data_IF_874161536760
#
_entry.id   IF_874161536760
#
_cell.length_a   1.000
_cell.length_b   1.000
_cell.length_c   1.000
_cell.angle_alpha   90.00
_cell.angle_beta   90.00
_cell.angle_gamma   90.00
#
_symmetry.space_group_name_H-M   'P 1'
#
loop_
_entity.id
_entity.type
_entity.pdbx_description
1 polymer ?
#
# COMPACT_ATOMS: atom_id res chain seq x y z
N UNK A 1 16.77 25.80 61.31
CA UNK A 1 15.16 24.59 60.33
C UNK A 1 14.50 25.73 59.22
N UNK A 2 14.07 25.23 58.12
CA UNK A 2 14.21 25.22 56.61
C UNK A 2 12.99 25.88 56.14
N UNK A 3 13.41 26.74 55.33
CA UNK A 3 12.39 27.60 54.42
C UNK A 3 12.68 28.84 53.72
N UNK A 4 11.82 28.94 52.39
CA UNK A 4 11.96 28.52 51.67
C UNK A 4 12.18 29.78 49.84
N UNK A 5 12.70 29.65 49.02
CA UNK A 5 12.82 30.76 48.21
C UNK A 5 11.22 30.90 47.42
N UNK A 6 11.20 31.97 46.89
CA UNK A 6 9.99 32.02 45.85
C UNK A 6 10.06 33.28 45.05
N UNK A 7 10.79 32.90 43.78
CA UNK A 7 11.29 34.08 42.92
C UNK A 7 10.51 33.30 41.47
N UNK A 8 9.93 34.36 40.65
CA UNK A 8 8.59 34.30 39.79
C UNK A 8 9.49 34.10 38.89
N UNK A 9 8.93 33.72 37.76
CA UNK A 9 9.23 33.22 36.32
C UNK A 9 8.31 32.60 35.32
N UNK A 10 7.51 33.98 34.40
CA UNK A 10 6.94 33.40 33.03
C UNK A 10 6.39 32.75 32.50
N UNK A 11 5.24 32.48 31.95
CA UNK A 11 4.91 31.66 31.01
C UNK A 11 5.82 31.49 29.72
N UNK A 12 5.99 30.32 29.08
CA UNK A 12 5.92 30.29 27.61
C UNK A 12 5.96 29.01 27.27
N UNK A 13 4.39 28.57 26.60
CA UNK A 13 4.11 27.13 26.08
C UNK A 13 4.30 27.35 24.68
N UNK A 14 5.87 26.90 24.61
CA UNK A 14 6.12 26.41 23.36
C UNK A 14 6.56 25.10 23.84
N UNK A 15 6.13 23.75 23.08
CA UNK A 15 6.03 23.28 21.33
C UNK A 15 5.64 22.05 21.52
N UNK A 16 5.31 21.22 20.64
CA UNK A 16 5.67 20.76 19.18
C UNK A 16 4.36 20.02 19.31
N UNK A 17 3.62 19.95 18.09
CA UNK A 17 3.37 18.87 17.44
C UNK A 17 4.07 17.42 18.02
N UNK A 18 2.90 16.46 18.36
CA UNK A 18 3.61 14.97 18.52
C UNK A 18 4.05 14.97 16.90
N UNK A 19 5.10 14.04 16.44
CA UNK A 19 5.46 13.42 15.44
C UNK A 19 4.62 12.56 15.08
N UNK A 20 3.76 12.82 13.88
CA UNK A 20 2.66 11.46 13.58
C UNK A 20 3.07 10.17 14.26
N UNK A 21 2.72 9.72 15.11
CA UNK A 21 3.59 8.16 15.69
C UNK A 21 3.48 7.29 14.88
N UNK A 22 4.73 6.44 15.21
CA UNK A 22 5.73 5.69 14.16
C UNK A 22 4.99 4.53 13.94
N UNK A 23 5.20 4.94 12.24
CA UNK A 23 4.13 3.83 11.80
C UNK A 23 4.73 2.11 11.69
N UNK A 24 4.36 1.51 12.25
CA UNK A 24 4.54 0.13 12.73
C UNK A 24 4.66 -0.73 11.21
N UNK A 25 6.10 -0.95 10.83
CA UNK A 25 6.01 -1.97 9.88
C UNK A 25 6.48 -3.37 9.90
N UNK A 26 6.10 -4.47 8.85
CA UNK A 26 6.19 -5.63 9.08
C UNK A 26 4.93 -6.75 9.47
N UNK A 27 4.55 -7.94 9.41
CA UNK A 27 4.07 -8.41 10.09
C UNK A 27 4.67 -8.97 11.30
N UNK A 28 3.85 -8.97 11.87
CA UNK A 28 4.09 -9.96 13.62
C UNK A 28 4.92 -11.11 13.39
N UNK A 29 6.76 -11.12 13.97
CA UNK A 29 7.19 -12.21 13.50
C UNK A 29 7.02 -13.36 13.07
N UNK A 30 6.06 -13.58 13.96
CA UNK A 30 5.42 -15.26 13.99
C UNK A 30 4.15 -15.80 12.94
N UNK A 31 3.99 -14.77 12.03
CA UNK A 31 3.46 -15.21 10.78
C UNK A 31 4.12 -15.78 9.82
N UNK A 32 3.31 -16.92 9.20
CA UNK A 32 4.09 -17.56 8.22
C UNK A 32 4.34 -16.73 6.90
N UNK A 33 5.48 -17.44 6.13
CA UNK A 33 6.16 -16.66 5.29
C UNK A 33 4.68 -16.44 4.12
N UNK A 34 4.28 -14.91 3.99
CA UNK A 34 3.35 -14.34 2.83
C UNK A 34 3.92 -15.74 1.56
N UNK A 35 2.95 -16.73 1.53
CA UNK A 35 2.97 -16.95 -0.12
C UNK A 35 2.78 -16.14 -0.75
N UNK A 36 3.24 -15.36 -1.66
CA UNK A 36 3.36 -14.79 -2.83
C UNK A 36 1.84 -14.48 -3.04
N UNK A 37 0.66 -14.09 -3.58
CA UNK A 37 0.01 -13.42 -3.90
C UNK A 37 -0.31 -12.87 -5.19
N UNK A 38 -0.53 -13.92 -6.18
CA UNK A 38 -0.70 -13.67 -7.68
C UNK A 38 -2.01 -13.38 -8.08
N UNK A 39 -2.67 -12.50 -8.42
CA UNK A 39 -4.13 -11.66 -8.81
C UNK A 39 -3.70 -11.65 -10.28
N UNK A 40 -5.01 -11.42 -10.76
CA UNK A 40 -5.35 -10.94 -12.21
C UNK A 40 -6.67 -10.21 -12.27
N UNK A 41 -6.81 -9.48 -12.67
CA UNK A 41 -8.16 -8.72 -12.69
C UNK A 41 -8.36 -7.43 -13.60
N UNK A 42 -8.81 -6.83 -14.84
CA UNK A 42 -9.41 -5.58 -15.10
C UNK A 42 -9.28 -4.26 -14.07
N UNK A 43 -8.65 -3.75 -14.71
CA UNK A 43 -8.88 -2.07 -13.88
C UNK A 43 -10.13 -1.67 -14.35
N UNK A 44 -10.68 -1.21 -13.07
CA UNK A 44 -11.74 -0.64 -13.41
C UNK A 44 -11.79 1.09 -12.57
N UNK A 45 -12.53 1.61 -12.89
CA UNK A 45 -12.85 3.16 -12.13
C UNK A 45 -13.12 2.99 -10.46
N UNK A 46 -12.30 3.51 -9.70
CA UNK A 46 -12.73 2.92 -8.55
C UNK A 46 -13.58 4.71 -8.25
N UNK A 47 -13.61 4.80 -6.61
CA UNK A 47 -14.53 6.08 -5.83
C UNK A 47 -14.30 7.30 -6.29
N UNK A 48 -13.21 7.28 -6.80
CA UNK A 48 -12.46 8.81 -7.24
C UNK A 48 -11.94 9.88 -6.17
N UNK A 49 -11.62 8.80 -4.94
CA UNK A 49 -11.56 9.55 -3.61
C UNK A 49 -10.13 10.48 -3.73
N UNK A 50 -9.82 11.29 -4.47
CA UNK A 50 -8.49 11.93 -4.63
C UNK A 50 -6.46 11.06 -4.70
N UNK A 51 -6.98 10.25 -5.10
CA UNK A 51 -5.71 9.92 -4.70
C UNK A 51 -5.01 10.28 -6.05
N UNK A 52 -5.74 10.60 -7.19
CA UNK A 52 -4.99 10.93 -8.63
C UNK A 52 -4.83 12.72 -8.28
N UNK A 53 -5.46 13.19 -7.64
CA UNK A 53 -5.30 14.69 -6.88
C UNK A 53 -4.47 14.79 -5.93
N UNK A 54 -3.72 13.41 -4.98
CA UNK A 54 -2.62 13.71 -4.32
C UNK A 54 -1.12 13.04 -4.87
N UNK A 55 -1.63 13.19 -6.26
CA UNK A 55 -0.12 12.75 -7.65
C UNK A 55 0.08 10.65 -6.86
N UNK A 56 -0.76 10.52 -6.41
CA UNK A 56 -0.62 8.82 -6.10
C UNK A 56 -2.17 8.12 -6.96
N UNK A 57 -2.27 7.80 -8.20
CA UNK A 57 -3.25 7.40 -8.95
C UNK A 57 -3.26 5.64 -8.20
N UNK A 58 -4.00 5.12 -8.16
CA UNK A 58 -4.68 3.98 -7.83
C UNK A 58 -5.13 2.79 -8.86
N UNK A 59 -4.68 2.31 -9.61
CA UNK A 59 -5.11 1.01 -10.44
C UNK A 59 -6.57 0.23 -9.59
N UNK A 60 -7.69 0.14 -9.69
CA UNK A 60 -8.65 -0.98 -8.65
C UNK A 60 -8.88 -1.76 -9.81
N UNK A 61 -8.60 -2.95 -9.11
CA UNK A 61 -8.87 -4.11 -9.70
C UNK A 61 -10.12 -4.65 -9.62
N UNK A 62 -11.06 -5.76 -10.37
CA UNK A 62 -12.13 -5.63 -10.73
C UNK A 62 -12.38 -7.13 -9.72
N UNK A 63 -13.13 -7.40 -8.58
CA UNK A 63 -12.47 -8.07 -7.65
C UNK A 63 -13.76 -9.26 -7.94
N UNK A 64 -14.45 -8.73 -8.91
CA UNK A 64 -15.16 -10.10 -9.73
C UNK A 64 -14.48 -11.51 -10.49
N UNK A 65 -12.69 -10.19 -10.50
CA UNK A 65 -12.37 -11.36 -11.77
C UNK A 65 -10.72 -12.04 -10.53
N UNK A 66 -10.80 -11.32 -9.83
CA UNK A 66 -9.40 -11.91 -8.77
C UNK A 66 -9.58 -13.32 -7.96
N UNK A 67 -11.42 -13.37 -7.61
CA UNK A 67 -11.47 -14.70 -6.89
C UNK A 67 -11.73 -14.31 -5.35
N UNK A 68 -12.71 -14.03 -5.19
CA UNK A 68 -13.28 -13.63 -3.72
C UNK A 68 -12.72 -14.09 -2.66
N UNK A 69 -12.78 -15.61 -2.74
CA UNK A 69 -11.69 -16.33 -1.56
C UNK A 69 -10.26 -16.37 -1.54
N UNK A 70 -9.59 -15.76 -2.64
CA UNK A 70 -8.05 -15.73 -2.23
C UNK A 70 -7.50 -13.93 -1.70
N UNK A 71 -8.94 -13.33 -1.64
CA UNK A 71 -8.24 -12.00 -0.82
C UNK A 71 -9.07 -12.23 0.22
N UNK A 72 -10.32 -12.74 0.57
CA UNK A 72 -10.69 -12.81 1.60
C UNK A 72 -9.93 -12.91 3.06
N UNK A 73 -8.77 -14.06 2.24
CA UNK A 73 -7.93 -14.87 3.53
C UNK A 73 -6.61 -13.66 3.62
N UNK A 74 -6.64 -13.02 3.15
CA UNK A 74 -4.95 -12.15 2.84
C UNK A 74 -5.61 -10.92 3.81
N UNK A 75 -4.39 -11.14 5.10
CA UNK A 75 -4.17 -9.89 5.89
C UNK A 75 -4.89 -8.34 5.17
N UNK A 76 -5.17 -7.29 5.64
CA UNK A 76 -5.34 -6.26 5.18
C UNK A 76 -4.09 -5.14 5.67
N UNK A 77 -4.17 -4.39 4.24
CA UNK A 77 -2.80 -3.71 4.85
C UNK A 77 -2.29 -3.17 3.57
N UNK A 78 -0.83 -2.41 3.97
CA UNK A 78 -0.22 -2.23 2.39
C UNK A 78 0.65 -3.18 2.03
N UNK A 79 1.03 -3.22 0.93
CA UNK A 79 2.31 -4.46 0.51
C UNK A 79 3.16 -3.70 -0.73
N UNK A 80 4.15 -4.12 -0.71
CA UNK A 80 5.11 -3.89 -1.65
C UNK A 80 5.14 -5.06 -3.01
N UNK A 81 4.97 -5.20 -3.95
CA UNK A 81 5.01 -5.82 -4.98
C UNK A 81 5.42 -5.17 -6.62
N UNK A 82 4.71 -6.53 -7.14
CA UNK A 82 5.47 -5.85 -9.14
C UNK A 82 3.48 -6.25 -9.39
N UNK A 83 3.34 -5.17 -10.66
CA UNK A 83 2.44 -5.38 -11.54
C UNK A 83 3.04 -4.92 -12.76
N UNK A 84 2.27 -6.21 -13.57
CA UNK A 84 2.92 -6.38 -15.00
C UNK A 84 1.12 -5.37 -16.10
N UNK A 85 1.41 -4.89 -16.69
CA UNK A 85 0.75 -3.85 -17.44
C UNK A 85 1.42 -4.40 -19.51
N UNK A 86 0.26 -4.63 -19.73
CA UNK A 86 1.25 -4.66 -21.08
C UNK A 86 2.42 -5.50 -21.58
N UNK A 87 2.27 -6.27 -20.84
CA UNK A 87 3.86 -6.84 -20.85
C UNK A 87 5.05 -6.54 -20.12
N UNK A 88 4.83 -5.54 -19.33
CA UNK A 88 5.92 -4.96 -18.87
C UNK A 88 5.50 -4.43 -17.69
N UNK A 89 6.60 -5.11 -16.17
CA UNK A 89 6.78 -5.41 -15.13
C UNK A 89 6.75 -4.44 -14.29
N UNK A 90 6.33 -3.50 -13.77
CA UNK A 90 6.67 -2.51 -12.74
C UNK A 90 6.26 -2.63 -11.11
N UNK A 91 7.30 -2.04 -10.59
CA UNK A 91 6.74 -2.42 -8.76
C UNK A 91 5.83 -1.32 -8.26
N UNK A 92 5.57 -1.67 -7.62
CA UNK A 92 4.20 -1.16 -7.00
C UNK A 92 3.92 -1.13 -5.36
N UNK A 93 2.93 -0.24 -4.75
CA UNK A 93 2.57 -0.82 -3.37
C UNK A 93 1.16 -0.43 -3.99
N UNK A 94 1.03 -1.59 -2.68
CA UNK A 94 -0.40 -2.46 -2.97
C UNK A 94 -1.62 -2.41 -1.78
N UNK A 95 -2.66 -1.49 -2.05
CA UNK A 95 -3.64 -1.96 -0.29
C UNK A 95 -4.15 -2.70 -1.00
N UNK A 96 -4.94 -3.21 0.07
CA UNK A 96 -5.82 -4.77 0.22
C UNK A 96 -6.53 -4.31 1.57
N UNK A 97 -7.72 -4.08 1.09
CA UNK A 97 -8.59 -3.25 1.92
C UNK A 97 -9.97 -3.64 1.89
N UNK A 98 -10.86 -3.45 3.17
CA UNK A 98 -12.28 -3.80 3.33
C UNK A 98 -12.98 -2.64 2.47
N UNK A 99 -14.55 -3.08 1.42
CA UNK A 99 -14.97 -2.28 0.78
C UNK A 99 -15.89 -1.54 1.77
N UNK A 100 -16.17 -0.58 2.10
CA UNK A 100 -17.27 0.03 3.26
C UNK A 100 -18.62 -0.14 2.14
N UNK A 101 -18.49 -0.13 1.06
CA UNK A 101 -20.01 0.06 0.21
C UNK A 101 -20.07 -1.07 -0.08
N UNK A 102 -19.69 -2.34 0.49
CA UNK A 102 -20.54 -4.06 0.11
C UNK A 102 -20.44 -4.28 1.72
N UNK A 103 -21.12 -3.89 2.23
CA UNK A 103 -21.27 -3.93 3.62
C UNK A 103 -20.00 -4.98 4.26
N UNK A 104 -18.90 -4.37 3.93
CA UNK A 104 -17.51 -4.49 4.43
C UNK A 104 -17.61 -6.33 3.68
N UNK A 105 -18.65 -6.61 3.05
CA UNK A 105 -18.26 -8.49 2.25
C UNK A 105 -16.95 -8.87 1.78
N UNK A 106 -16.42 -7.88 1.09
CA UNK A 106 -15.38 -8.25 -0.06
C UNK A 106 -14.45 -7.09 0.32
N UNK A 107 -13.18 -7.52 -0.22
CA UNK A 107 -12.07 -7.04 0.24
C UNK A 107 -11.81 -6.04 -1.30
N UNK A 108 -11.11 -5.15 -1.22
CA UNK A 108 -10.54 -4.24 -2.54
C UNK A 108 -9.13 -4.53 -3.26
N UNK A 109 -8.17 -4.59 -4.34
CA UNK A 109 -6.87 -4.54 -4.10
C UNK A 109 -6.83 -3.42 -5.06
N UNK A 110 -6.00 -2.31 -4.72
CA UNK A 110 -5.82 -1.11 -5.01
C UNK A 110 -3.74 -0.99 -5.40
N UNK A 111 -3.27 -1.72 -6.30
CA UNK A 111 -1.87 -0.86 -7.23
C UNK A 111 -2.17 0.42 -7.46
N UNK A 112 -0.61 0.80 -6.36
CA UNK A 112 0.20 2.21 -6.73
C UNK A 112 1.27 1.84 -7.66
N UNK A 113 0.98 1.94 -8.84
CA UNK A 113 2.54 1.55 -9.94
C UNK A 113 3.49 2.55 -9.52
N UNK A 114 4.42 2.54 -9.08
CA UNK A 114 5.80 3.22 -9.52
C UNK A 114 6.35 4.14 -10.61
N UNK A 115 5.38 4.28 -11.52
CA UNK A 115 5.60 4.89 -12.49
C UNK A 115 4.78 5.79 -13.01
N UNK A 116 5.04 6.61 -14.24
CA UNK A 116 3.97 8.09 -14.37
C UNK A 116 3.71 7.29 -15.92
N UNK A 117 2.21 7.09 -15.87
CA UNK A 117 1.77 7.02 -17.20
C UNK A 117 1.34 8.05 -18.08
N UNK A 118 0.88 8.65 -19.03
CA UNK A 118 0.76 9.35 -19.78
C UNK A 118 -1.09 9.78 -19.93
N UNK A 119 -1.57 8.37 -19.77
CA UNK A 119 -3.23 8.05 -19.71
C UNK A 119 -3.64 7.37 -18.75
N UNK A 120 -4.54 7.02 -18.41
CA UNK A 120 -5.28 6.25 -17.66
C UNK A 120 -5.35 4.95 -18.55
N UNK A 121 -5.08 3.62 -17.78
CA UNK A 121 -5.74 2.35 -18.50
C UNK A 121 -6.86 1.66 -17.58
N UNK A 122 -8.01 2.11 -17.62
CA UNK A 122 -9.59 1.46 -17.08
C UNK A 122 -9.37 0.54 -18.39
N UNK A 123 -10.16 -0.48 -18.29
CA UNK A 123 -10.34 -1.44 -18.82
C UNK A 123 -9.13 -2.85 -19.48
N UNK A 124 -8.23 -2.22 -19.10
CA UNK A 124 -6.92 -2.97 -19.29
C UNK A 124 -6.88 -4.22 -18.32
N UNK A 125 -6.36 -5.18 -18.44
CA UNK A 125 -5.84 -6.48 -17.49
C UNK A 125 -4.51 -6.19 -17.05
N UNK A 126 -4.39 -6.13 -15.14
CA UNK A 126 -3.23 -6.01 -14.50
C UNK A 126 -2.95 -6.85 -13.94
N UNK A 127 -1.99 -7.97 -13.77
CA UNK A 127 -1.35 -9.22 -13.46
C UNK A 127 -0.60 -8.25 -11.79
N UNK A 128 -1.33 -8.82 -10.83
CA UNK A 128 -0.18 -8.29 -9.26
C UNK A 128 0.41 -9.18 -8.52
N UNK A 129 1.37 -9.27 -8.60
CA UNK A 129 2.11 -9.97 -7.69
C UNK A 129 2.63 -9.42 -5.80
N UNK A 130 2.04 -9.74 -5.14
CA UNK A 130 1.98 -9.43 -3.69
C UNK A 130 3.66 -10.37 -3.26
N UNK A 131 4.93 -9.37 -2.89
CA UNK A 131 6.26 -9.68 -2.46
C UNK A 131 6.07 -9.50 -1.24
N UNK A 132 5.78 -8.56 -0.52
CA UNK A 132 5.60 -8.36 1.09
C UNK A 132 4.32 -7.47 1.91
N UNK A 133 4.78 -7.31 3.05
CA UNK A 133 3.49 -6.12 3.95
C UNK A 133 4.89 -5.16 4.39
N UNK A 134 4.04 -4.50 4.33
CA UNK A 134 4.72 -2.72 4.73
C UNK A 134 4.40 -2.69 6.24
N UNK A 135 2.39 -2.78 6.30
CA UNK A 135 1.68 -2.22 7.50
C UNK A 135 0.43 -2.60 7.29
N UNK A 136 -0.22 -2.63 8.76
CA UNK A 136 -1.89 -2.66 9.07
C UNK A 136 -2.49 -1.14 8.42
N UNK A 137 -3.64 -1.48 7.82
CA UNK A 137 -4.55 -0.13 7.45
C UNK A 137 -4.66 0.77 8.58
N UNK A 138 -4.36 1.96 8.61
CA UNK A 138 -4.10 3.26 10.17
C UNK A 138 -5.55 4.01 9.10
N UNK A 139 -6.20 4.55 10.17
CA UNK A 139 -7.13 5.70 10.30
C UNK A 139 -6.48 7.00 10.30
N UNK A 140 -6.55 8.48 9.43
CA UNK A 140 -5.91 9.26 9.48
C UNK A 140 -7.16 10.72 9.92
N UNK A 141 -6.26 11.41 10.66
CA UNK A 141 -7.57 12.78 11.20
C UNK A 141 -7.32 13.72 9.95
N UNK A 142 -6.75 13.86 9.33
CA UNK A 142 -6.38 14.57 8.10
C UNK A 142 -6.09 14.10 6.89
N UNK A 143 -5.90 14.76 5.77
CA UNK A 143 -5.52 14.42 4.39
C UNK A 143 -3.96 14.04 4.50
N UNK A 144 -2.90 15.57 5.07
CA UNK A 144 -1.99 15.81 4.81
C UNK A 144 -1.07 14.28 5.80
N UNK A 145 -1.50 14.13 6.75
CA UNK A 145 -1.58 12.42 7.33
C UNK A 145 -1.29 11.52 6.80
N UNK A 146 -2.09 11.37 5.66
CA UNK A 146 -2.48 10.09 4.82
C UNK A 146 -1.66 10.12 3.45
N UNK A 147 -0.99 11.90 3.29
CA UNK A 147 -0.32 11.74 2.09
C UNK A 147 1.31 11.62 2.49
N UNK A 148 1.79 11.96 3.81
CA UNK A 148 3.20 11.21 4.71
C UNK A 148 2.90 9.91 4.65
N UNK A 149 1.89 8.80 5.48
CA UNK A 149 1.78 7.64 5.54
C UNK A 149 2.25 7.09 4.27
N UNK A 150 1.53 7.75 2.88
CA UNK A 150 1.82 6.75 1.31
C UNK A 150 3.20 7.48 1.47
N UNK A 151 3.72 8.22 1.22
CA UNK A 151 4.83 8.70 0.88
C UNK A 151 6.22 7.77 1.67
N UNK A 152 6.07 7.60 2.68
CA UNK A 152 6.69 6.35 3.64
C UNK A 152 6.44 4.85 3.44
N UNK A 153 5.52 4.95 2.65
CA UNK A 153 4.69 3.66 1.92
C UNK A 153 5.90 3.79 0.59
N UNK A 154 5.76 4.49 -0.14
CA UNK A 154 6.64 4.12 -1.31
C UNK A 154 8.37 4.24 -0.99
N UNK A 155 8.18 5.17 -0.14
CA UNK A 155 9.81 5.25 0.79
C UNK A 155 10.28 3.79 0.98
N UNK A 156 9.58 2.69 1.77
CA UNK A 156 9.64 2.05 2.31
C UNK A 156 10.19 0.74 1.24
N UNK A 157 9.47 0.57 0.52
CA UNK A 157 8.93 -0.32 -0.75
C UNK A 157 10.03 0.26 -1.65
N UNK A 158 10.71 1.48 -2.23
CA UNK A 158 12.00 1.41 -2.81
C UNK A 158 12.83 1.12 -2.50
N UNK A 159 13.12 1.32 -0.95
CA UNK A 159 14.18 0.75 -0.31
C UNK A 159 14.54 -1.15 -0.49
N UNK A 160 13.13 -1.87 -0.34
CA UNK A 160 12.79 -3.40 -0.87
C UNK A 160 13.09 -3.33 -2.31
N UNK A 161 12.74 -2.70 -2.88
CA UNK A 161 13.05 -3.27 -4.38
C UNK A 161 15.09 -3.01 -4.89
N UNK A 162 15.42 -2.63 -3.75
CA UNK A 162 16.60 -2.80 -3.77
C UNK A 162 17.59 -4.16 -3.39
N UNK A 163 16.54 -5.56 -2.90
CA UNK A 163 17.14 -6.14 -2.51
C UNK A 163 16.89 -7.06 -3.99
N UNK A 164 18.79 -8.07 -4.08
CA UNK A 164 18.00 -8.95 -5.25
C UNK A 164 17.41 -9.96 -4.82
N UNK A 165 16.95 -10.86 -3.91
CA UNK A 165 15.89 -11.35 -4.71
C UNK A 165 14.71 -10.81 -4.40
N UNK A 166 14.27 -9.68 -4.09
CA UNK A 166 12.85 -9.08 -4.64
C UNK A 166 12.98 -8.87 -6.02
N UNK A 167 14.44 -8.10 -6.08
CA UNK A 167 14.24 -7.71 -7.82
C UNK A 167 14.37 -8.97 -8.92
N UNK A 168 15.19 -10.42 -8.79
CA UNK A 168 14.31 -10.90 -9.59
C UNK A 168 12.93 -11.67 -9.60
N UNK A 169 12.12 -11.30 -8.64
CA UNK A 169 10.73 -11.76 -9.02
C UNK A 169 10.19 -10.89 -9.77
N UNK A 170 10.98 -9.82 -10.40
CA UNK A 170 10.27 -8.96 -11.60
C UNK A 170 10.19 -9.72 -12.87
N UNK A 171 11.37 -10.54 -12.85
CA UNK A 171 11.63 -11.54 -14.33
C UNK A 171 11.48 -12.83 -13.88
N UNK A 172 12.19 -13.31 -12.86
CA UNK A 172 11.53 -14.95 -12.66
C UNK A 172 10.47 -15.38 -11.71
N UNK A 173 9.76 -14.48 -11.67
CA UNK A 173 8.45 -15.34 -10.65
C UNK A 173 7.74 -16.22 -11.89
N UNK A 174 7.63 -17.32 -12.29
CA UNK A 174 6.53 -17.20 -13.55
C UNK A 174 5.18 -17.63 -13.31
N UNK A 175 4.79 -16.93 -12.26
CA UNK A 175 3.59 -15.79 -12.72
C UNK A 175 3.34 -14.99 -13.85
N UNK A 176 4.50 -14.61 -14.38
CA UNK A 176 4.31 -13.57 -15.31
C UNK A 176 4.65 -14.45 -16.69
N UNK A 177 5.26 -15.45 -16.62
CA UNK A 177 5.15 -16.36 -17.95
C UNK A 177 3.56 -17.15 -18.26
N UNK A 178 2.65 -17.73 -17.00
CA UNK A 178 1.54 -18.28 -16.95
C UNK A 178 0.64 -17.45 -17.02
N UNK A 179 0.46 -15.99 -17.34
CA UNK A 179 0.15 -14.40 -17.87
C UNK A 179 -0.15 -14.02 -18.98
N UNK A 180 0.99 -14.23 -19.94
CA UNK A 180 1.75 -13.84 -20.91
C UNK A 180 0.86 -15.09 -22.28
N UNK A 181 1.53 -16.15 -22.28
CA UNK A 181 0.58 -17.62 -23.09
C UNK A 181 -0.70 -17.79 -22.85
N UNK A 182 -1.45 -16.49 -22.56
CA UNK A 182 -2.76 -16.98 -22.57
C UNK A 182 -3.69 -16.23 -23.57
#
# INVERSE_FOLDING_TARGET
MSRNAGASSSSSSSSSPTPAAAIQRGLPADGPPLQRLRLSATVVKGFGRGSKLLGIPTANMDMKEVGERVVHDTTTGIYYGYAMLDGTVYPAVISVGWNPYFDNKSKTVEPHLLHEFDQDFYGEKLHVLLCGFIRKELNFNSLDELIVAIADDIKFAKEKFKDPAVIALATEDPFWTEVTER
#
